data_IF_479834159680
#
_entry.id   IF_479834159680
#
_cell.length_a   1.000
_cell.length_b   1.000
_cell.length_c   1.000
_cell.angle_alpha   90.00
_cell.angle_beta   90.00
_cell.angle_gamma   90.00
#
_symmetry.space_group_name_H-M   'P 1'
#
loop_
_entity.id
_entity.type
_entity.pdbx_description
1 polymer ?
#
# COMPACT_ATOMS: atom_id res chain seq x y z
N UNK A 1 -33.47 7.40 2.52
CA UNK A 1 -31.67 7.84 3.13
C UNK A 1 -30.89 7.88 1.65
N UNK A 2 -30.52 8.54 1.11
CA UNK A 2 -29.51 9.10 -0.32
C UNK A 2 -28.49 7.96 -0.16
N UNK A 3 -28.30 6.63 -0.18
CA UNK A 3 -26.66 5.90 -0.35
C UNK A 3 -26.53 6.69 -2.16
N UNK A 4 -25.77 7.97 -1.86
CA UNK A 4 -24.51 7.89 -2.31
C UNK A 4 -23.89 6.96 -2.77
N UNK A 5 -23.77 6.17 -3.73
CA UNK A 5 -22.92 5.09 -4.24
C UNK A 5 -21.44 6.60 -3.91
N UNK A 6 -20.85 6.73 -3.15
CA UNK A 6 -19.33 7.65 -2.96
C UNK A 6 -18.53 7.25 -3.76
N UNK A 7 -18.46 7.73 -5.26
CA UNK A 7 -17.61 7.30 -6.21
C UNK A 7 -15.96 7.76 -5.90
N UNK A 8 -14.99 6.74 -6.02
CA UNK A 8 -13.75 7.43 -6.20
C UNK A 8 -13.25 8.39 -6.73
N UNK A 9 -12.70 9.22 -6.57
CA UNK A 9 -12.68 10.85 -6.56
C UNK A 9 -11.11 10.22 -7.90
N UNK A 10 -10.57 11.62 -8.82
CA UNK A 10 -9.71 10.99 -9.26
C UNK A 10 -7.94 11.03 -8.34
N UNK A 11 -8.09 12.12 -7.21
CA UNK A 11 -7.38 12.50 -6.36
C UNK A 11 -7.61 10.69 -5.41
N UNK A 12 -7.48 10.17 -5.44
CA UNK A 12 -8.15 8.88 -4.36
C UNK A 12 -7.99 7.92 -5.28
N UNK A 13 -7.97 7.87 -6.29
CA UNK A 13 -8.05 6.90 -7.83
C UNK A 13 -6.35 6.97 -7.48
N UNK A 14 -5.39 7.95 -7.99
CA UNK A 14 -4.31 8.36 -7.96
C UNK A 14 -3.33 8.06 -6.79
N UNK A 15 -3.71 8.29 -5.39
CA UNK A 15 -3.63 7.74 -4.16
C UNK A 15 -3.19 5.98 -3.94
N UNK A 16 -4.41 5.75 -4.18
CA UNK A 16 -4.88 3.99 -3.97
C UNK A 16 -4.04 3.18 -5.29
N UNK A 17 -4.06 3.40 -6.14
CA UNK A 17 -3.63 2.81 -7.40
C UNK A 17 -1.69 2.88 -7.88
N UNK A 18 -1.55 4.55 -7.41
CA UNK A 18 -0.09 4.67 -7.89
C UNK A 18 0.58 5.17 -6.54
N UNK A 19 0.23 5.58 -5.92
CA UNK A 19 1.26 6.51 -5.10
C UNK A 19 1.42 5.39 -3.52
N UNK A 20 0.10 4.79 -3.19
CA UNK A 20 0.38 3.30 -2.15
C UNK A 20 1.22 2.09 -3.30
N UNK A 21 1.32 1.56 -4.08
CA UNK A 21 2.44 0.33 -4.12
C UNK A 21 3.95 1.39 -4.71
N UNK A 22 4.07 2.14 -4.95
CA UNK A 22 4.83 2.92 -5.09
C UNK A 22 5.65 3.18 -3.74
N UNK A 23 4.77 3.79 -2.73
CA UNK A 23 5.63 3.70 -1.75
C UNK A 23 5.59 2.28 -1.13
N UNK A 24 4.80 1.74 -0.79
CA UNK A 24 5.39 0.11 -0.23
C UNK A 24 6.66 -0.51 -1.38
N UNK A 25 7.32 -0.17 -2.61
CA UNK A 25 7.97 -0.57 -3.46
C UNK A 25 8.94 -0.27 -3.06
N UNK A 26 9.27 1.16 -1.98
CA UNK A 26 9.75 1.86 -1.84
C UNK A 26 10.28 1.96 -0.41
N UNK A 27 9.99 1.41 0.24
CA UNK A 27 9.71 0.65 1.47
C UNK A 27 10.52 -0.78 1.60
N UNK A 28 9.89 -1.51 0.62
CA UNK A 28 10.69 -3.20 0.34
C UNK A 28 12.01 -2.93 -0.23
N UNK A 29 12.25 -1.79 -0.75
CA UNK A 29 13.73 -1.45 -1.44
C UNK A 29 14.65 -0.95 -0.35
N UNK A 30 13.86 -0.38 0.52
CA UNK A 30 14.70 0.03 1.98
C UNK A 30 15.15 -1.26 2.74
N UNK A 31 14.43 -1.96 3.05
CA UNK A 31 14.27 -3.03 3.46
C UNK A 31 15.27 -4.43 3.25
N UNK A 32 14.98 -4.37 1.60
CA UNK A 32 16.03 -5.14 0.56
C UNK A 32 17.28 -4.75 0.40
N UNK A 33 17.70 -3.34 0.72
CA UNK A 33 19.13 -2.67 0.31
C UNK A 33 19.91 -2.96 2.29
N UNK A 34 18.88 -3.33 3.20
CA UNK A 34 19.38 -3.42 4.39
C UNK A 34 19.64 -4.74 4.70
N UNK A 35 19.14 -5.79 3.73
CA UNK A 35 19.31 -7.46 3.98
C UNK A 35 20.91 -7.61 3.05
N UNK A 36 20.64 -6.49 1.69
CA UNK A 36 22.32 -7.27 1.12
C UNK A 36 23.39 -6.59 1.58
N UNK A 37 23.59 -5.58 2.91
CA UNK A 37 24.25 -5.10 3.77
C UNK A 37 24.93 -6.42 4.54
N UNK A 38 23.61 -7.69 4.83
CA UNK A 38 24.02 -8.72 5.98
C UNK A 38 24.01 -9.76 5.64
N UNK A 39 23.65 -10.07 4.39
CA UNK A 39 23.93 -11.49 3.60
C UNK A 39 23.98 -11.49 2.37
N UNK A 40 23.99 -10.39 1.73
CA UNK A 40 24.32 -10.97 0.20
C UNK A 40 22.89 -10.85 -0.53
N UNK A 41 21.96 -10.21 0.21
CA UNK A 41 20.29 -9.81 -0.73
C UNK A 41 19.95 -11.06 -1.46
N UNK A 42 18.56 -10.99 -1.32
CA UNK A 42 17.59 -12.56 -2.08
C UNK A 42 17.46 -12.07 -3.34
N UNK A 43 18.44 -11.48 -3.98
CA UNK A 43 18.64 -11.68 -5.92
C UNK A 43 17.22 -10.62 -5.85
N UNK A 44 17.13 -10.99 -7.39
CA UNK A 44 16.04 -10.11 -7.91
C UNK A 44 14.66 -10.47 -8.07
N UNK A 45 14.57 -11.40 -8.32
CA UNK A 45 13.19 -12.46 -8.62
C UNK A 45 12.29 -11.99 -6.61
N UNK A 46 12.93 -11.18 -5.79
CA UNK A 46 12.29 -11.24 -4.19
C UNK A 46 11.78 -9.34 -4.50
N UNK A 47 12.65 -9.14 -5.81
CA UNK A 47 11.90 -7.80 -5.81
C UNK A 47 10.60 -7.87 -7.08
N UNK A 48 10.88 -8.79 -7.96
CA UNK A 48 9.80 -9.02 -8.79
C UNK A 48 8.53 -9.77 -8.11
N UNK A 49 8.70 -10.51 -7.43
CA UNK A 49 7.55 -11.23 -6.82
C UNK A 49 6.87 -10.41 -5.72
N UNK A 50 7.76 -9.06 -4.57
CA UNK A 50 7.12 -8.52 -4.05
C UNK A 50 6.17 -7.07 -4.96
N UNK A 51 6.94 -6.85 -6.61
CA UNK A 51 5.75 -5.99 -7.33
C UNK A 51 5.04 -7.12 -7.23
N UNK A 52 4.76 -7.70 -8.29
CA UNK A 52 3.52 -8.68 -8.12
C UNK A 52 2.54 -8.46 -7.49
N UNK A 53 2.83 -9.27 -6.38
CA UNK A 53 1.70 -9.23 -4.89
C UNK A 53 1.31 -7.58 -4.56
N UNK A 54 2.15 -6.84 -4.64
CA UNK A 54 1.72 -5.60 -4.18
C UNK A 54 1.11 -4.81 -5.09
N UNK A 55 1.18 -5.11 -6.51
CA UNK A 55 0.10 -4.40 -7.31
C UNK A 55 -1.46 -5.55 -7.88
N UNK A 56 -0.75 -6.98 -7.37
CA UNK A 56 -2.24 -7.38 -6.95
C UNK A 56 -3.42 -7.21 -5.80
N UNK A 57 -2.47 -6.77 -4.99
CA UNK A 57 -2.62 -6.10 -3.65
C UNK A 57 -3.70 -5.06 -3.67
N UNK A 58 -3.20 -4.02 -4.43
CA UNK A 58 -3.72 -2.55 -4.29
C UNK A 58 -4.62 -2.51 -5.96
N UNK A 59 -4.58 -3.16 -6.93
CA UNK A 59 -5.51 -3.20 -8.04
C UNK A 59 -6.81 -4.20 -7.77
N UNK A 60 -6.49 -5.44 -7.21
CA UNK A 60 -7.73 -6.60 -6.92
C UNK A 60 -7.86 -6.27 -5.47
N UNK A 61 -7.31 -7.15 -4.89
CA UNK A 61 -7.85 -7.21 -3.76
C UNK A 61 -8.37 -5.97 -3.27
N UNK A 62 -7.72 -4.74 -3.14
CA UNK A 62 -8.46 -3.43 -1.92
C UNK A 62 -9.62 -3.35 -2.74
N UNK A 63 -9.85 -2.84 -3.76
CA UNK A 63 -11.55 -2.46 -4.56
C UNK A 63 -11.97 -3.89 -4.90
N UNK A 64 -11.48 -5.31 -4.88
CA UNK A 64 -12.62 -5.88 -4.98
C UNK A 64 -13.40 -6.71 -3.44
N UNK A 65 -12.16 -6.80 -2.34
CA UNK A 65 -12.36 -8.15 -1.44
C UNK A 65 -12.37 -6.53 -0.37
N UNK A 66 -12.58 -5.39 -0.35
CA UNK A 66 -12.64 -4.33 0.56
C UNK A 66 -11.44 -4.20 1.80
N UNK A 67 -10.01 -4.66 0.90
CA UNK A 67 -9.04 -5.20 1.81
C UNK A 67 -8.10 -3.81 2.56
N UNK A 68 -8.04 -4.02 3.43
CA UNK A 68 -7.39 -2.97 4.48
C UNK A 68 -8.47 -1.73 4.31
N UNK A 69 -9.40 -1.97 4.42
CA UNK A 69 -10.49 -0.97 5.26
C UNK A 69 -10.72 0.44 3.72
N UNK A 70 -10.39 0.01 2.46
CA UNK A 70 -9.82 0.56 1.03
C UNK A 70 -11.64 1.38 1.13
N UNK A 71 -12.54 0.77 0.57
CA UNK A 71 -13.74 1.93 0.59
C UNK A 71 -13.82 2.56 1.79
N UNK A 72 -13.31 2.48 3.20
CA UNK A 72 -13.59 3.13 4.27
C UNK A 72 -12.78 4.50 4.27
N UNK A 73 -11.53 4.49 3.64
CA UNK A 73 -10.24 5.22 3.27
C UNK A 73 -10.42 6.18 2.08
N UNK A 74 -10.76 5.53 1.12
CA UNK A 74 -10.62 5.97 -0.02
C UNK A 74 -12.13 6.28 -0.63
N UNK A 75 -13.66 6.27 -0.22
CA UNK A 75 -14.39 6.28 -0.52
C UNK A 75 -15.45 7.27 0.35
N UNK A 76 -15.50 6.52 1.44
CA UNK A 76 -16.38 7.30 3.08
C UNK A 76 -15.88 8.07 3.50
N UNK A 77 -14.39 8.43 3.30
CA UNK A 77 -13.55 9.77 3.94
C UNK A 77 -12.80 10.36 3.01
N UNK A 78 -13.27 9.94 1.69
CA UNK A 78 -12.67 10.20 0.35
C UNK A 78 -11.92 11.82 0.37
N UNK A 79 -12.90 12.80 0.93
CA UNK A 79 -12.47 14.46 1.16
C UNK A 79 -11.37 14.60 2.01
N UNK A 80 -10.94 13.64 2.60
CA UNK A 80 -9.79 13.69 3.84
C UNK A 80 -8.66 14.13 3.14
N UNK A 81 -7.87 14.77 3.28
CA UNK A 81 -6.39 15.39 3.03
C UNK A 81 -5.53 13.94 3.61
N UNK A 82 -4.16 13.65 2.34
CA UNK A 82 -3.47 12.55 3.26
C UNK A 82 -3.38 12.10 4.35
N UNK A 83 -2.90 13.49 4.86
CA UNK A 83 -2.85 13.46 6.28
C UNK A 83 -3.59 13.62 7.58
N UNK A 84 -4.73 14.12 7.34
CA UNK A 84 -6.35 13.23 7.73
C UNK A 84 -6.13 12.12 7.60
N UNK A 85 -5.91 11.22 6.32
CA UNK A 85 -6.29 10.26 6.67
C UNK A 85 -4.81 9.07 7.55
N UNK A 86 -3.49 9.39 7.41
CA UNK A 86 -2.86 8.74 7.65
C UNK A 86 -3.18 8.77 9.32
N UNK A 87 -3.82 9.99 10.05
CA UNK A 87 -3.85 10.42 11.14
C UNK A 87 -5.17 9.24 12.08
N UNK A 88 -6.47 9.25 10.91
CA UNK A 88 -7.35 8.67 11.41
C UNK A 88 -7.31 6.84 11.46
N UNK A 89 -6.55 6.66 10.37
CA UNK A 89 -6.55 5.13 10.43
C UNK A 89 -4.30 4.65 10.37
N UNK A 90 -4.34 4.96 11.06
CA UNK A 90 -2.55 5.20 11.74
C UNK A 90 -2.52 3.54 11.51
N UNK A 91 -3.44 2.70 11.94
CA UNK A 91 -2.86 1.29 11.80
C UNK A 91 -2.24 0.78 10.49
N UNK A 92 -3.09 0.78 9.48
CA UNK A 92 -3.50 0.49 8.53
C UNK A 92 -1.64 1.00 7.65
N UNK A 93 -1.89 2.55 7.60
CA UNK A 93 -0.48 3.11 7.26
C UNK A 93 0.68 2.86 7.59
N UNK A 94 0.78 2.40 9.32
CA UNK A 94 1.59 1.61 10.12
C UNK A 94 2.36 0.07 9.40
N UNK A 95 0.93 -0.84 8.74
CA UNK A 95 1.08 -1.85 8.04
C UNK A 95 1.46 -1.55 6.55
N UNK A 96 1.34 -0.84 5.87
CA UNK A 96 1.53 0.07 4.86
C UNK A 96 3.28 0.41 4.38
N UNK A 97 3.24 0.93 5.97
CA UNK A 97 4.98 1.33 6.09
C UNK A 97 5.83 -0.29 6.30
N UNK A 98 5.42 -1.18 7.52
CA UNK A 98 6.87 -2.54 8.15
C UNK A 98 6.35 -3.02 7.42
N UNK A 99 5.38 -3.70 6.84
CA UNK A 99 5.11 -4.65 6.03
C UNK A 99 6.33 -5.27 4.93
N UNK A 100 6.18 -3.91 3.93
CA UNK A 100 7.53 -4.27 2.77
C UNK A 100 8.47 -4.00 3.75
N UNK A 101 8.61 -3.50 4.45
CA UNK A 101 10.26 -3.18 5.11
C UNK A 101 10.94 -4.92 5.42
N UNK A 102 9.81 -5.36 6.17
CA UNK A 102 10.11 -6.97 6.67
C UNK A 102 10.23 -7.90 5.47
N UNK A 103 9.36 -7.69 4.52
CA UNK A 103 9.62 -8.71 3.71
C UNK A 103 10.25 -8.27 2.48
N UNK A 104 11.16 -6.88 2.63
CA UNK A 104 12.32 -6.68 2.19
C UNK A 104 14.03 -7.69 2.72
N UNK A 105 13.61 -7.37 3.71
CA UNK A 105 15.24 -7.57 4.69
C UNK A 105 14.90 -9.20 4.55
N UNK A 106 13.45 -10.47 5.17
CA UNK A 106 13.81 -11.65 4.67
C UNK A 106 13.19 -12.17 3.43
N UNK A 107 12.60 -11.43 2.45
CA UNK A 107 11.64 -12.38 1.39
C UNK A 107 12.86 -12.13 -0.23
#
# INVERSE_FOLDING_TARGET
>A
MKEKIAKLTPKNRFIAFVLLPLYQSVMFTIGYLFSFNISGGNGIWSFVGFLLVTFFVCFICNPVFNAFEFDNIYIENGDLTIREKVEKFKGIFIIFTVAPIIMGIYG
#
